data_IF_052953415289
#
_entry.id   IF_052953415289
#
_cell.length_a   1.000
_cell.length_b   1.000
_cell.length_c   1.000
_cell.angle_alpha   90.00
_cell.angle_beta   90.00
_cell.angle_gamma   90.00
#
_symmetry.space_group_name_H-M   'P 1'
#
loop_
_entity.id
_entity.type
_entity.pdbx_description
1 polymer ?
#
# COMPACT_ATOMS: atom_id res chain seq x y z
N UNK A 1 -10.32 20.78 -16.87
CA UNK A 1 -9.81 19.07 -17.15
C UNK A 1 -9.29 18.35 -16.05
N UNK A 2 -10.19 17.37 -15.13
CA UNK A 2 -9.47 17.28 -13.81
C UNK A 2 -8.26 16.52 -13.32
N UNK A 3 -7.63 17.44 -12.91
CA UNK A 3 -6.02 17.35 -12.56
C UNK A 3 -5.76 15.98 -12.19
N UNK A 4 -6.73 15.18 -11.39
CA UNK A 4 -7.04 13.70 -10.83
C UNK A 4 -6.99 13.15 -12.22
N UNK A 5 -7.29 13.15 -13.19
CA UNK A 5 -7.13 11.80 -14.22
C UNK A 5 -5.84 11.99 -14.98
N UNK A 6 -5.25 13.70 -15.07
CA UNK A 6 -4.08 13.58 -15.48
C UNK A 6 -2.83 13.17 -14.55
N UNK A 7 -3.17 12.82 -13.38
CA UNK A 7 -2.22 12.27 -12.65
C UNK A 7 -2.43 10.64 -12.43
N UNK A 8 -3.78 10.36 -12.89
CA UNK A 8 -3.56 8.56 -12.70
C UNK A 8 -2.85 8.58 -13.63
N UNK A 9 -3.00 8.86 -15.24
CA UNK A 9 -2.71 8.55 -16.47
C UNK A 9 -1.04 8.84 -16.51
N UNK A 10 -0.55 9.90 -15.84
CA UNK A 10 1.03 9.96 -15.92
C UNK A 10 1.22 9.00 -15.09
N UNK A 11 0.94 8.74 -13.66
CA UNK A 11 1.54 7.62 -12.92
C UNK A 11 1.41 6.12 -13.47
N UNK A 12 0.13 5.93 -14.08
CA UNK A 12 0.23 4.64 -14.92
C UNK A 12 1.02 4.45 -15.96
N UNK A 13 1.70 5.08 -16.63
CA UNK A 13 2.70 5.66 -17.93
C UNK A 13 3.98 5.30 -16.99
N UNK A 14 4.54 5.84 -16.03
CA UNK A 14 5.69 6.28 -15.13
C UNK A 14 5.67 4.56 -14.52
N UNK A 15 4.86 3.72 -13.81
CA UNK A 15 4.72 2.60 -13.75
C UNK A 15 5.18 1.32 -14.85
N UNK A 16 4.32 1.67 -15.49
CA UNK A 16 4.20 0.78 -16.77
C UNK A 16 6.00 0.87 -16.77
N UNK A 17 6.64 2.06 -17.57
CA UNK A 17 8.11 1.79 -17.42
C UNK A 17 8.80 1.67 -16.69
N UNK A 18 8.79 1.57 -15.52
CA UNK A 18 9.16 1.17 -14.45
C UNK A 18 9.68 0.02 -14.29
N UNK A 19 8.83 -1.11 -14.49
CA UNK A 19 8.22 -2.25 -15.01
C UNK A 19 8.75 -2.83 -15.68
N UNK A 20 9.13 -2.07 -17.25
CA UNK A 20 9.63 -2.47 -18.13
C UNK A 20 11.01 -2.62 -17.96
N UNK A 21 12.02 -1.30 -17.26
CA UNK A 21 12.93 -1.04 -17.10
C UNK A 21 13.33 -2.40 -15.93
N UNK A 22 12.69 -2.94 -15.07
CA UNK A 22 12.96 -3.88 -14.16
C UNK A 22 13.54 -3.75 -12.59
N UNK A 23 12.76 -2.66 -12.19
CA UNK A 23 12.69 -2.26 -10.60
C UNK A 23 12.97 -3.32 -10.01
N UNK A 24 13.58 -3.24 -9.06
CA UNK A 24 13.35 -3.97 -8.00
C UNK A 24 11.91 -4.40 -7.16
N UNK A 25 11.24 -3.57 -7.27
CA UNK A 25 9.46 -3.78 -7.08
C UNK A 25 8.61 -4.60 -8.51
N UNK A 26 9.41 -4.90 -9.78
CA UNK A 26 8.98 -5.45 -10.43
C UNK A 26 10.01 -6.49 -10.99
N UNK A 27 10.34 -6.65 -10.19
CA UNK A 27 11.15 -8.30 -10.29
C UNK A 27 10.67 -9.47 -10.11
N UNK A 28 9.79 -10.44 -11.07
CA UNK A 28 9.23 -11.39 -10.17
C UNK A 28 9.55 -12.68 -9.11
N UNK A 29 9.90 -13.11 -8.15
CA UNK A 29 10.06 -13.88 -7.22
C UNK A 29 10.47 -15.30 -8.24
N UNK A 30 11.32 -16.26 -7.39
CA UNK A 30 12.26 -16.91 -7.97
C UNK A 30 11.24 -18.42 -7.76
N UNK A 31 11.75 -19.34 -8.51
CA UNK A 31 11.07 -21.06 -8.30
C UNK A 31 10.95 -21.38 -6.95
N UNK A 32 12.41 -21.08 -6.87
CA UNK A 32 12.11 -21.57 -5.11
C UNK A 32 11.52 -20.62 -3.78
N UNK A 33 11.33 -19.32 -4.15
CA UNK A 33 10.96 -18.99 -3.24
C UNK A 33 9.04 -19.24 -3.04
N UNK A 34 8.20 -19.48 -3.93
CA UNK A 34 7.47 -20.27 -4.65
C UNK A 34 7.44 -21.95 -3.85
N UNK A 35 8.05 -22.33 -4.29
CA UNK A 35 8.61 -23.95 -3.57
C UNK A 35 8.37 -23.95 -2.07
N UNK A 36 9.01 -23.17 -1.60
CA UNK A 36 9.28 -22.68 -0.05
C UNK A 36 8.17 -22.01 0.60
N UNK A 37 6.76 -21.16 -0.15
CA UNK A 37 5.67 -20.68 -0.07
C UNK A 37 4.51 -21.77 0.50
N UNK A 38 4.94 -22.92 -0.72
CA UNK A 38 4.19 -23.87 -1.08
C UNK A 38 4.15 -24.95 0.43
N UNK A 39 5.03 -24.74 0.86
CA UNK A 39 5.45 -25.52 2.14
C UNK A 39 5.15 -24.70 3.18
N UNK A 40 4.92 -23.81 3.41
CA UNK A 40 4.23 -22.90 4.48
C UNK A 40 5.47 -22.01 5.13
N UNK A 41 6.47 -22.03 4.30
CA UNK A 41 7.66 -20.85 4.36
C UNK A 41 7.63 -19.75 3.94
N UNK A 42 6.82 -18.57 4.14
CA UNK A 42 6.93 -17.67 3.26
C UNK A 42 6.74 -16.33 4.26
N UNK A 43 7.34 -15.37 3.34
CA UNK A 43 7.11 -14.07 3.90
C UNK A 43 6.85 -12.88 3.04
N UNK A 44 6.13 -11.80 3.37
CA UNK A 44 5.38 -10.97 2.70
C UNK A 44 5.51 -9.65 3.22
N UNK A 45 5.53 -8.58 2.46
CA UNK A 45 6.16 -7.18 2.88
C UNK A 45 5.18 -5.97 2.52
N UNK A 46 4.63 -5.19 3.24
CA UNK A 46 4.00 -4.24 2.94
C UNK A 46 4.61 -2.93 3.37
N UNK A 47 6.21 -3.19 3.97
CA UNK A 47 6.65 -1.80 3.80
C UNK A 47 8.39 -2.42 3.09
N UNK A 48 8.83 -1.93 3.03
CA UNK A 48 10.33 -2.14 2.43
C UNK A 48 11.82 -3.16 2.77
N UNK A 49 11.62 -3.42 4.35
CA UNK A 49 12.67 -3.93 5.00
C UNK A 49 12.17 -5.40 6.11
N UNK A 50 10.82 -4.88 6.54
CA UNK A 50 9.89 -5.81 7.69
C UNK A 50 8.92 -6.54 7.13
N UNK A 51 8.90 -7.81 7.47
CA UNK A 51 8.39 -8.95 6.71
C UNK A 51 6.61 -8.42 7.74
N UNK A 52 5.70 -8.89 6.80
CA UNK A 52 4.60 -8.48 7.79
C UNK A 52 4.18 -10.11 9.11
N UNK A 53 4.20 -9.94 10.33
CA UNK A 53 3.92 -10.67 11.55
C UNK A 53 2.99 -11.86 10.44
N UNK A 54 3.41 -13.08 10.98
CA UNK A 54 3.07 -14.15 10.10
C UNK A 54 1.29 -14.13 11.14
N UNK A 55 1.14 -13.92 11.96
CA UNK A 55 -0.03 -13.97 13.16
C UNK A 55 -0.63 -13.03 12.55
N UNK A 56 -0.40 -11.32 11.75
CA UNK A 56 -1.47 -10.93 10.86
C UNK A 56 -2.34 -11.36 9.58
N UNK A 57 -1.90 -12.74 9.64
CA UNK A 57 -3.21 -13.63 8.68
C UNK A 57 -3.63 -14.44 9.36
N UNK A 58 -4.85 -15.49 8.69
CA UNK A 58 -5.21 -16.67 8.95
C UNK A 58 -4.14 -17.54 9.35
N UNK A 59 -3.88 -18.67 10.18
CA UNK A 59 -2.84 -19.59 10.10
C UNK A 59 -3.03 -20.27 8.58
N UNK A 60 -4.13 -21.23 8.33
CA UNK A 60 -4.60 -21.39 6.80
C UNK A 60 -5.18 -20.47 5.74
N UNK A 61 -4.38 -20.56 4.57
CA UNK A 61 -4.84 -19.59 3.31
C UNK A 61 -5.19 -20.38 2.72
N UNK A 62 -5.59 -21.63 2.97
CA UNK A 62 -6.64 -22.47 1.68
C UNK A 62 -7.74 -21.50 1.62
N UNK A 63 -8.30 -21.42 0.68
CA UNK A 63 -9.65 -20.92 0.13
C UNK A 63 -9.80 -19.44 0.63
N UNK A 64 -9.04 -18.41 1.35
CA UNK A 64 -9.04 -17.35 1.48
C UNK A 64 -8.91 -16.62 0.49
N UNK A 65 -9.76 -15.77 0.15
CA UNK A 65 -9.61 -14.70 -0.68
C UNK A 65 -9.28 -13.48 -0.62
N UNK A 66 -7.76 -13.27 -0.90
CA UNK A 66 -7.12 -12.11 -1.11
C UNK A 66 -7.04 -11.21 -2.51
N UNK A 67 -7.64 -9.96 -1.86
CA UNK A 67 -7.64 -8.79 -2.89
C UNK A 67 -5.89 -8.07 -2.20
N UNK A 68 -5.08 -8.41 -3.51
CA UNK A 68 -3.67 -7.80 -3.99
C UNK A 68 -3.97 -6.39 -4.09
N UNK A 69 -4.02 -5.31 -3.53
CA UNK A 69 -4.57 -3.65 -3.87
C UNK A 69 -3.43 -3.10 -4.12
N UNK A 70 -3.13 -2.79 -5.36
CA UNK A 70 -1.69 -1.88 -5.89
C UNK A 70 -0.60 -2.64 -5.75
N UNK A 71 -0.71 -3.93 -5.44
CA UNK A 71 0.76 -4.40 -5.49
C UNK A 71 0.97 -5.68 -6.51
N UNK A 72 0.79 -5.57 -7.83
CA UNK A 72 1.68 -6.28 -8.80
C UNK A 72 3.02 -6.21 -8.82
N UNK A 73 3.59 -7.01 -9.78
CA UNK A 73 5.13 -6.87 -9.88
C UNK A 73 5.55 -8.37 -9.50
N UNK A 74 4.72 -9.37 -9.62
CA UNK A 74 5.56 -10.77 -9.58
C UNK A 74 5.90 -11.25 -8.18
N UNK A 75 5.60 -10.29 -6.81
CA UNK A 75 6.39 -10.85 -5.28
C UNK A 75 5.11 -11.06 -4.82
N UNK A 76 4.08 -10.26 -4.18
CA UNK A 76 3.42 -10.16 -2.82
C UNK A 76 2.30 -11.20 -3.49
N UNK A 77 1.26 -11.12 -4.68
CA UNK A 77 0.66 -11.91 -4.85
C UNK A 77 0.88 -13.25 -5.40
N UNK A 78 2.12 -13.73 -6.00
CA UNK A 78 2.32 -15.25 -6.01
C UNK A 78 2.77 -16.38 -5.14
N UNK A 79 3.48 -15.41 -4.09
CA UNK A 79 3.89 -15.65 -2.44
C UNK A 79 2.33 -16.52 -1.57
N UNK A 80 1.73 -15.52 -2.20
CA UNK A 80 0.12 -15.56 -1.00
C UNK A 80 -0.72 -16.75 -2.26
N UNK A 81 -0.64 -16.68 -3.06
CA UNK A 81 -1.09 -17.68 -4.30
C UNK A 81 -0.55 -18.93 -4.07
N UNK A 82 0.66 -19.38 -3.64
CA UNK A 82 1.66 -20.07 -3.65
C UNK A 82 1.28 -20.56 -1.97
N UNK A 83 0.86 -20.02 -1.35
CA UNK A 83 0.64 -20.57 0.28
C UNK A 83 -0.72 -21.06 0.56
N UNK A 84 -1.55 -21.05 -0.75
CA UNK A 84 -2.79 -21.76 -1.04
C UNK A 84 -4.21 -20.19 -0.74
N UNK A 85 -3.98 -19.38 -1.23
CA UNK A 85 -5.27 -18.27 -1.25
C UNK A 85 -5.19 -18.24 -2.40
N UNK A 86 -6.98 -17.65 -2.83
CA UNK A 86 -7.02 -17.48 -4.08
C UNK A 86 -7.23 -15.52 -4.15
N UNK A 87 -6.16 -15.53 -4.66
CA UNK A 87 -5.72 -14.36 -5.05
C UNK A 87 -6.05 -13.35 -6.12
N UNK A 88 -6.42 -12.40 -5.90
CA UNK A 88 -7.03 -10.62 -7.31
C UNK A 88 -6.04 -9.88 -7.08
N UNK A 89 -5.33 -9.95 -8.04
CA UNK A 89 -3.97 -8.98 -7.98
C UNK A 89 -5.14 -7.64 -8.84
N UNK A 90 -5.03 -6.71 -8.12
CA UNK A 90 -5.85 -5.15 -8.86
C UNK A 90 -4.26 -4.07 -8.59
N UNK A 91 -4.41 -4.12 -9.80
CA UNK A 91 -3.09 -2.51 -10.05
C UNK A 91 -3.42 -1.67 -11.19
N UNK A 92 -2.77 -0.38 -10.94
CA UNK A 92 -3.07 0.87 -11.90
C UNK A 92 -2.12 -0.49 -13.66
N UNK A 93 -1.08 -0.26 -13.29
CA UNK A 93 -0.10 -0.79 -14.25
C UNK A 93 -0.01 -2.03 -15.08
N UNK A 94 -0.60 -2.14 -16.13
CA UNK A 94 -1.10 -3.53 -17.03
C UNK A 94 0.64 -4.46 -16.72
N UNK A 95 1.71 -3.72 -17.32
CA UNK A 95 3.03 -4.19 -16.89
C UNK A 95 3.46 -5.07 -15.29
N UNK A 96 2.39 -4.28 -14.43
CA UNK A 96 3.04 -4.61 -13.12
C UNK A 96 2.63 -6.03 -12.76
N UNK A 97 0.90 -5.79 -13.67
CA UNK A 97 -0.07 -7.46 -13.65
C UNK A 97 0.69 -8.16 -14.54
N UNK A 98 1.58 -7.79 -15.27
CA UNK A 98 2.03 -9.04 -16.40
C UNK A 98 3.16 -9.87 -15.26
N UNK A 99 3.58 -9.23 -14.76
CA UNK A 99 4.77 -9.72 -13.29
C UNK A 99 4.71 -10.82 -13.07
N UNK A 100 3.15 -10.31 -12.48
CA UNK A 100 2.41 -11.67 -11.39
C UNK A 100 2.03 -12.86 -12.26
N UNK A 101 1.19 -11.95 -13.76
CA UNK A 101 0.93 -13.41 -14.96
C UNK A 101 2.29 -14.03 -15.26
N UNK A 102 3.47 -13.51 -15.32
CA UNK A 102 4.41 -14.60 -15.78
C UNK A 102 4.50 -15.32 -14.76
N UNK A 103 4.91 -14.90 -13.39
CA UNK A 103 5.17 -16.14 -12.21
C UNK A 103 3.84 -17.16 -12.20
N UNK A 104 2.60 -16.66 -12.27
CA UNK A 104 1.73 -17.53 -11.94
C UNK A 104 1.42 -18.44 -13.35
N UNK A 105 1.76 -18.63 -14.75
CA UNK A 105 1.76 -19.36 -15.77
C UNK A 105 3.02 -20.07 -15.54
N UNK A 106 4.40 -19.96 -14.86
CA UNK A 106 5.15 -20.50 -14.67
C UNK A 106 5.16 -21.25 -13.99
N UNK A 107 5.11 -21.09 -12.60
CA UNK A 107 4.31 -21.84 -11.58
C UNK A 107 3.16 -22.68 -11.25
N UNK A 108 1.95 -22.18 -12.32
CA UNK A 108 0.86 -23.00 -12.40
C UNK A 108 0.02 -22.47 -11.52
N UNK A 109 0.06 -21.37 -10.56
CA UNK A 109 -0.76 -20.72 -9.67
C UNK A 109 -1.97 -20.24 -10.58
N UNK A 110 -2.92 -19.96 -9.64
CA UNK A 110 -3.93 -19.22 -9.90
C UNK A 110 -4.27 -17.85 -9.49
N UNK A 111 -3.78 -16.76 -10.47
CA UNK A 111 -4.06 -15.29 -9.76
C UNK A 111 -4.85 -14.68 -10.95
N UNK A 112 -5.66 -14.11 -10.25
CA UNK A 112 -7.35 -13.39 -11.07
C UNK A 112 -6.07 -11.82 -10.97
N UNK A 113 -5.87 -11.09 -12.49
CA UNK A 113 -5.53 -10.00 -12.56
C UNK A 113 -6.50 -9.23 -12.86
N UNK A 114 -6.52 -7.99 -12.56
CA UNK A 114 -7.70 -7.07 -12.97
C UNK A 114 -6.72 -5.43 -13.07
N UNK A 115 -6.93 -4.64 -13.59
CA UNK A 115 -6.14 -3.40 -13.92
C UNK A 115 -7.52 -2.33 -13.82
N UNK A 116 -7.19 -1.78 -12.71
CA UNK A 116 -7.94 -0.74 -12.15
C UNK A 116 -6.94 0.40 -11.04
N UNK A 117 -7.85 1.37 -10.93
CA UNK A 117 -7.24 2.57 -10.00
C UNK A 117 -7.86 2.00 -8.15
N UNK A 118 -6.98 1.72 -7.19
CA UNK A 118 -7.27 1.60 -6.09
C UNK A 118 -8.67 2.34 -5.25
N UNK A 119 -8.71 3.90 -5.78
CA UNK A 119 -10.09 4.54 -5.02
C UNK A 119 -10.73 3.76 -5.73
N UNK A 120 -10.99 2.82 -6.73
CA UNK A 120 -12.40 2.59 -7.32
C UNK A 120 -12.36 0.82 -7.39
N UNK A 121 -12.96 0.30 -6.68
CA UNK A 121 -13.35 -1.04 -6.34
C UNK A 121 -14.75 -1.78 -6.78
N UNK A 122 -15.37 -0.68 -7.26
CA UNK A 122 -16.94 -0.87 -7.79
C UNK A 122 -17.17 -1.72 -8.98
N UNK A 123 -16.04 -2.52 -9.29
CA UNK A 123 -15.60 -3.93 -9.91
C UNK A 123 -16.20 -5.08 -9.07
N UNK A 124 -16.22 -4.45 -7.95
CA UNK A 124 -16.04 -5.94 -6.91
C UNK A 124 -17.14 -5.74 -6.16
N UNK A 125 -18.07 -6.64 -5.90
CA UNK A 125 -19.24 -6.90 -5.11
C UNK A 125 -18.68 -6.14 -3.31
N UNK A 126 -19.71 -5.87 -2.65
CA UNK A 126 -19.68 -5.85 -1.32
C UNK A 126 -19.32 -6.98 -0.80
N UNK A 127 -18.32 -7.09 0.62
CA UNK A 127 -17.95 -8.22 1.20
C UNK A 127 -17.12 -9.53 0.54
N UNK A 128 -16.73 -9.16 -0.54
CA UNK A 128 -16.34 -10.06 -1.67
C UNK A 128 -14.81 -10.49 -0.92
N UNK A 129 -14.13 -10.50 -0.31
CA UNK A 129 -12.75 -10.40 0.65
C UNK A 129 -12.80 -10.61 1.43
N UNK A 130 -11.78 -11.61 2.12
CA UNK A 130 -11.49 -12.36 3.65
C UNK A 130 -10.37 -11.06 3.83
N UNK A 131 -9.75 -11.10 3.33
CA UNK A 131 -8.30 -9.77 3.01
C UNK A 131 -7.82 -9.14 2.45
N UNK A 132 -7.57 -7.73 2.61
CA UNK A 132 -6.91 -6.73 1.74
C UNK A 132 -5.36 -6.84 2.00
N UNK A 133 -4.63 -7.15 1.08
CA UNK A 133 -3.22 -6.57 1.20
C UNK A 133 -2.42 -5.62 0.47
N UNK A 134 -2.25 -4.28 1.30
CA UNK A 134 -2.34 -3.04 0.60
C UNK A 134 -0.82 -2.41 0.76
N UNK A 135 0.31 -3.22 -0.02
CA UNK A 135 1.50 -2.37 0.49
C UNK A 135 1.57 -0.51 0.25
N UNK A 136 2.92 -0.35 0.62
CA UNK A 136 3.32 1.04 0.59
C UNK A 136 2.93 1.40 -1.17
N UNK A 137 1.71 2.00 -1.25
CA UNK A 137 1.14 2.85 -2.48
C UNK A 137 0.63 4.14 -2.57
N UNK A 138 0.20 4.59 -1.51
CA UNK A 138 -1.05 5.70 -1.62
C UNK A 138 -0.33 7.05 -1.86
N UNK A 139 0.78 6.72 -1.50
CA UNK A 139 1.88 7.64 -2.07
C UNK A 139 1.80 8.31 -3.78
N UNK A 140 1.41 7.24 -4.33
CA UNK A 140 1.26 7.62 -5.80
C UNK A 140 -0.16 7.93 -6.48
N UNK A 141 -1.04 8.28 -5.26
CA UNK A 141 -2.44 9.20 -5.16
C UNK A 141 -2.83 10.65 -4.39
N UNK A 142 -3.18 11.45 -4.92
CA UNK A 142 -3.75 12.84 -4.29
C UNK A 142 -4.68 12.16 -3.40
N UNK A 143 -5.58 11.15 -3.35
CA UNK A 143 -6.66 11.71 -2.01
C UNK A 143 -6.67 9.83 -1.64
N UNK A 144 -6.22 9.55 -0.53
CA UNK A 144 -6.31 8.52 0.19
C UNK A 144 -7.81 7.87 0.93
N UNK A 145 -8.47 8.70 1.00
CA UNK A 145 -9.93 8.31 1.63
C UNK A 145 -10.80 7.06 1.14
N UNK A 146 -10.85 7.35 -0.31
CA UNK A 146 -11.93 7.10 -1.18
C UNK A 146 -11.20 5.23 -1.18
N UNK A 147 -9.77 4.88 -1.41
CA UNK A 147 -9.18 3.67 -0.82
C UNK A 147 -9.70 2.92 0.50
N UNK A 148 -9.79 3.71 1.54
CA UNK A 148 -9.99 3.18 2.78
C UNK A 148 -11.65 2.84 2.87
N UNK A 149 -12.84 3.58 2.09
CA UNK A 149 -13.93 3.42 2.26
C UNK A 149 -14.04 2.25 1.10
N UNK A 150 -13.64 2.18 0.04
CA UNK A 150 -13.85 1.12 -0.72
C UNK A 150 -12.82 -0.02 -0.22
N UNK A 151 -12.15 -0.64 0.47
CA UNK A 151 -11.55 -1.16 1.10
C UNK A 151 -12.19 -2.18 2.12
N UNK A 152 -13.39 -1.07 2.79
CA UNK A 152 -13.91 -1.37 3.54
C UNK A 152 -15.46 -1.91 3.38
N UNK A 153 -15.58 -1.38 2.21
CA UNK A 153 -16.92 -2.18 1.51
C UNK A 153 -16.65 -3.40 0.69
N UNK A 154 -15.79 -3.73 0.32
CA UNK A 154 -15.50 -5.28 -0.26
C UNK A 154 -15.07 -5.93 0.35
N UNK A 155 -13.87 -5.79 1.57
CA UNK A 155 -14.24 -6.68 2.59
C UNK A 155 -15.18 -7.40 3.46
N UNK A 156 -15.11 -8.62 3.68
CA UNK A 156 -16.46 -9.07 4.92
C UNK A 156 -16.30 -8.81 5.93
N UNK A 157 -17.22 -8.62 6.72
CA UNK A 157 -17.47 -8.38 7.98
C UNK A 157 -16.51 -9.78 8.53
N UNK A 158 -15.30 -9.19 9.61
CA UNK A 158 -14.14 -9.95 10.07
C UNK A 158 -13.24 -10.12 9.79
N UNK A 159 -13.16 -9.91 7.73
CA UNK A 159 -11.90 -9.72 7.50
C UNK A 159 -10.99 -8.26 7.86
N UNK A 160 -9.82 -8.59 7.37
CA UNK A 160 -8.85 -7.78 7.91
C UNK A 160 -8.14 -6.42 6.53
N UNK A 161 -8.12 -5.57 6.33
CA UNK A 161 -6.87 -4.75 5.77
C UNK A 161 -5.28 -4.52 6.66
N UNK A 162 -4.36 -5.31 5.63
CA UNK A 162 -3.32 -5.12 5.88
C UNK A 162 -2.48 -3.89 5.24
N UNK A 163 -2.64 -2.80 5.47
CA UNK A 163 -1.96 -1.84 4.71
C UNK A 163 -0.62 -1.20 5.45
N UNK A 164 0.14 -1.24 4.08
CA UNK A 164 1.40 -0.52 4.65
C UNK A 164 1.02 1.31 3.75
N UNK A 165 2.53 2.49 4.48
CA UNK A 165 2.03 3.48 4.09
C UNK A 165 3.29 4.47 4.28
N UNK A 166 3.64 5.24 3.83
CA UNK A 166 4.45 6.03 4.06
C UNK A 166 4.74 6.77 4.84
N UNK A 167 5.38 7.12 5.96
CA UNK A 167 5.64 8.14 7.08
C UNK A 167 5.30 9.36 6.38
N UNK A 168 4.78 10.55 6.88
CA UNK A 168 4.42 11.76 6.12
C UNK A 168 5.24 12.18 6.47
N UNK A 169 6.06 12.31 7.77
CA UNK A 169 7.48 13.17 7.72
C UNK A 169 8.48 13.20 7.30
N UNK A 170 8.98 12.05 6.52
CA UNK A 170 9.83 11.72 5.12
C UNK A 170 9.93 13.08 4.24
N UNK A 171 8.72 13.41 3.69
CA UNK A 171 8.33 14.29 2.88
C UNK A 171 8.93 15.70 3.32
N UNK A 172 9.02 16.32 4.35
CA UNK A 172 9.54 17.68 5.13
C UNK A 172 10.96 17.91 4.92
N UNK A 173 11.63 16.73 4.23
CA UNK A 173 12.92 17.12 4.06
C UNK A 173 13.26 17.61 2.93
N UNK A 174 14.91 17.63 2.59
CA UNK A 174 15.01 18.51 1.19
C UNK A 174 15.87 16.69 0.46
N UNK A 175 14.96 16.47 -0.32
CA UNK A 175 15.46 15.16 -0.56
C UNK A 175 17.04 15.35 -1.45
N UNK A 176 17.34 16.27 -1.83
CA UNK A 176 18.84 16.60 -2.60
C UNK A 176 19.77 16.65 -1.66
N UNK A 177 19.80 17.65 -0.06
CA UNK A 177 20.38 17.26 0.56
C UNK A 177 20.70 16.31 1.52
N UNK A 178 19.24 15.43 1.62
CA UNK A 178 19.40 14.17 2.09
C UNK A 178 20.21 13.06 0.98
N UNK A 179 19.90 12.57 0.01
CA UNK A 179 20.79 11.84 -1.07
C UNK A 179 21.31 12.31 -1.24
N UNK A 180 22.24 13.54 -1.18
CA UNK A 180 23.55 13.78 -1.51
C UNK A 180 24.44 13.74 -0.72
N UNK A 181 23.79 14.36 0.33
CA UNK A 181 25.06 14.42 1.99
C UNK A 181 24.75 13.74 3.15
N UNK A 182 23.51 13.37 2.69
CA UNK A 182 22.98 12.72 4.07
C UNK A 182 22.33 13.79 5.56
N UNK A 183 21.87 14.88 5.17
CA UNK A 183 22.09 16.04 5.70
C UNK A 183 20.22 16.53 5.66
N UNK A 184 19.30 16.37 6.82
CA UNK A 184 18.34 16.32 6.93
C UNK A 184 17.68 17.55 7.55
N UNK A 185 17.80 18.25 6.26
CA UNK A 185 16.84 19.78 6.85
C UNK A 185 15.49 19.72 6.25
N UNK A 186 14.63 20.13 7.73
CA UNK A 186 13.44 20.65 6.88
C UNK A 186 13.22 21.53 5.63
N UNK A 187 12.76 21.27 4.60
CA UNK A 187 12.19 22.16 3.77
C UNK A 187 10.88 22.52 3.01
N UNK A 188 9.89 21.64 3.21
CA UNK A 188 8.60 21.36 2.79
C UNK A 188 7.52 21.16 3.78
N UNK A 189 6.52 21.47 3.85
CA UNK A 189 5.18 21.85 4.70
C UNK A 189 4.59 20.43 4.18
N UNK A 190 4.05 19.92 5.31
CA UNK A 190 3.00 18.72 5.35
C UNK A 190 1.39 18.85 4.74
N UNK A 191 0.47 18.37 4.05
CA UNK A 191 0.83 17.08 2.95
C UNK A 191 1.41 18.04 2.33
N UNK A 192 2.72 17.26 1.58
CA UNK A 192 3.63 17.65 0.68
C UNK A 192 2.70 17.12 -0.66
N UNK A 193 3.18 17.32 -2.10
CA UNK A 193 2.02 17.07 -3.70
C UNK A 193 3.30 17.56 -4.56
N UNK A 194 4.04 16.68 -5.14
CA UNK A 194 4.82 16.68 -6.15
C UNK A 194 4.36 17.78 -7.49
N UNK A 195 2.91 17.79 -7.03
CA UNK A 195 1.94 18.86 -8.28
C UNK A 195 2.54 20.90 -7.72
N UNK A 196 2.43 20.71 -6.25
CA UNK A 196 2.24 22.30 -5.55
C UNK A 196 3.81 22.32 -4.66
N UNK A 197 4.20 21.65 -3.90
CA UNK A 197 5.72 21.51 -3.30
C UNK A 197 6.83 21.80 -4.07
N UNK A 198 6.82 21.77 -5.09
CA UNK A 198 8.63 21.23 -5.77
C UNK A 198 8.45 21.82 -7.58
N UNK A 199 8.85 22.63 -8.35
CA UNK A 199 8.97 22.52 -9.82
C UNK A 199 8.77 21.34 -10.18
N UNK A 200 8.72 21.29 -11.26
CA UNK A 200 8.51 20.08 -12.35
C UNK A 200 9.64 19.76 -12.69
N UNK A 201 10.73 21.05 -12.97
CA UNK A 201 12.06 21.21 -13.67
C UNK A 201 12.87 20.48 -12.58
N UNK A 202 12.59 21.12 -11.00
CA UNK A 202 13.14 20.54 -10.12
C UNK A 202 13.27 18.96 -9.35
N UNK A 203 12.18 18.74 -9.79
CA UNK A 203 11.75 17.24 -9.39
C UNK A 203 12.45 16.75 -10.71
N UNK A 204 12.26 16.89 -11.78
CA UNK A 204 12.63 15.96 -13.11
C UNK A 204 14.59 15.63 -12.48
N UNK A 205 14.49 17.10 -11.88
CA UNK A 205 16.49 17.18 -12.31
C UNK A 205 17.18 16.42 -10.05
N UNK A 206 16.07 15.98 -9.65
CA UNK A 206 15.98 15.34 -8.04
C UNK A 206 16.22 13.82 -8.58
N UNK A 207 14.67 13.77 -8.87
CA UNK A 207 14.27 12.16 -8.97
C UNK A 207 14.59 11.60 -10.48
N UNK A 208 14.44 12.55 -11.34
CA UNK A 208 14.58 12.25 -12.75
C UNK A 208 13.08 11.74 -13.55
N UNK A 209 13.32 12.23 -14.55
CA UNK A 209 12.29 12.36 -15.82
C UNK A 209 11.00 11.13 -15.52
N UNK A 210 10.19 11.05 -15.86
CA UNK A 210 9.07 9.85 -15.97
C UNK A 210 9.00 9.04 -14.50
N UNK A 211 9.35 9.76 -13.43
CA UNK A 211 9.36 9.25 -12.35
C UNK A 211 7.45 8.90 -12.15
N UNK A 212 6.91 8.38 -11.52
CA UNK A 212 5.70 8.81 -10.70
C UNK A 212 5.58 9.91 -9.30
N UNK A 213 4.68 10.71 -9.80
CA UNK A 213 3.98 11.40 -9.02
C UNK A 213 3.65 11.28 -7.68
N UNK A 214 4.24 11.90 -6.44
CA UNK A 214 4.43 11.80 -5.07
C UNK A 214 3.71 12.07 -4.40
N UNK A 215 3.01 11.93 -3.27
CA UNK A 215 1.69 12.60 -2.10
C UNK A 215 2.06 12.53 -1.17
N UNK A 216 2.43 13.18 -0.19
CA UNK A 216 2.44 12.45 1.24
C UNK A 216 0.87 12.80 1.65
N UNK A 217 0.58 12.17 2.42
CA UNK A 217 -0.91 12.07 2.99
C UNK A 217 -0.70 12.21 4.81
N UNK A 218 -1.42 13.06 5.58
CA UNK A 218 -1.34 13.24 6.84
C UNK A 218 -1.56 10.98 7.74
N UNK A 219 -1.35 11.62 8.95
CA UNK A 219 -1.35 10.14 9.72
C UNK A 219 -3.16 9.95 10.44
N UNK A 220 -3.76 11.30 9.96
CA UNK A 220 -5.24 11.70 10.22
C UNK A 220 -5.97 10.81 8.98
N UNK A 221 -5.27 11.35 8.00
CA UNK A 221 -6.01 10.24 6.90
C UNK A 221 -5.72 8.95 6.50
N UNK A 222 -3.83 8.68 6.58
CA UNK A 222 -4.10 7.54 6.71
C UNK A 222 -4.26 6.52 8.13
N UNK A 223 -4.48 7.18 8.68
CA UNK A 223 -4.72 5.78 10.39
C UNK A 223 -6.67 6.21 10.69
N UNK A 224 -6.40 7.51 10.51
CA UNK A 224 -8.17 8.42 11.09
C UNK A 224 -8.72 8.02 10.08
N UNK A 225 -8.59 8.18 8.60
CA UNK A 225 -9.47 7.43 7.62
C UNK A 225 -9.86 6.35 7.64
N UNK A 226 -8.42 5.29 8.35
CA UNK A 226 -9.16 3.70 8.12
C UNK A 226 -10.49 3.50 9.53
N UNK A 227 -9.86 4.60 10.56
CA UNK A 227 -10.77 3.94 11.70
C UNK A 227 -12.61 4.85 10.92
N UNK A 228 -12.59 5.87 10.31
CA UNK A 228 -13.88 6.66 9.78
C UNK A 228 -14.34 5.54 8.82
N UNK A 229 -13.80 5.22 8.22
CA UNK A 229 -14.46 4.23 7.02
C UNK A 229 -14.87 2.93 7.81
N UNK A 230 -14.71 2.82 9.42
CA UNK A 230 -15.18 1.29 10.21
C UNK A 230 -14.78 0.60 10.81
N UNK A 231 -13.23 0.98 10.37
CA UNK A 231 -12.20 0.16 10.66
C UNK A 231 -11.65 -0.40 12.28
N UNK A 232 -11.43 -0.77 12.77
CA UNK A 232 -10.51 -1.40 13.80
C UNK A 232 -9.10 -1.68 14.21
N UNK A 233 -8.09 -0.80 14.32
CA UNK A 233 -6.97 -1.01 14.05
C UNK A 233 -6.42 -1.85 14.99
N UNK A 234 -6.06 -3.05 15.18
CA UNK A 234 -5.74 -4.21 15.70
C UNK A 234 -4.36 -4.51 15.93
N UNK A 235 -3.77 -4.44 14.94
CA UNK A 235 -2.20 -3.97 15.13
C UNK A 235 -1.30 -2.65 13.74
N UNK A 236 -0.14 -2.98 14.61
CA UNK A 236 0.16 -1.67 14.41
C UNK A 236 1.83 -1.54 14.57
N UNK A 237 2.87 -1.67 13.29
CA UNK A 237 4.50 -1.35 13.30
C UNK A 237 4.57 -0.66 12.68
N UNK A 238 5.90 -0.36 12.66
CA UNK A 238 7.33 1.08 12.22
C UNK A 238 8.36 0.25 11.53
N UNK A 239 8.46 0.73 10.39
CA UNK A 239 9.26 0.01 9.77
C UNK A 239 10.47 1.33 8.81
N UNK A 240 11.63 0.56 9.02
CA UNK A 240 12.51 1.49 8.06
C UNK A 240 12.95 1.38 6.67
N UNK A 241 13.47 2.56 6.15
CA UNK A 241 14.18 2.57 5.00
C UNK A 241 15.32 2.02 5.00
N UNK A 242 15.51 0.89 4.12
CA UNK A 242 16.77 0.00 3.91
C UNK A 242 17.70 1.01 3.24
N UNK A 243 18.86 1.01 3.98
CA UNK A 243 20.38 1.78 3.25
C UNK A 243 20.39 3.43 3.22
N UNK A 244 19.19 4.05 3.98
CA UNK A 244 19.00 5.46 3.68
C UNK A 244 19.11 5.97 5.27
N UNK A 245 20.49 6.77 5.08
CA UNK A 245 20.58 7.55 6.09
C UNK A 245 19.83 8.27 7.78
N UNK A 246 18.40 8.43 6.73
CA UNK A 246 17.45 9.01 7.81
C UNK A 246 16.53 7.77 8.88
N UNK A 247 17.34 6.11 8.31
CA UNK A 247 16.83 5.30 9.28
C UNK A 247 17.68 5.36 10.83
N UNK A 248 18.43 6.35 11.30
CA UNK A 248 19.13 6.59 11.74
C UNK A 248 18.65 7.40 12.89
N UNK A 249 17.55 7.77 12.63
CA UNK A 249 16.77 8.75 13.40
C UNK A 249 15.14 8.79 13.74
N UNK A 250 14.83 8.30 12.56
CA UNK A 250 13.48 8.00 12.60
C UNK A 250 13.15 6.35 11.57
N UNK A 251 11.48 6.14 11.87
CA UNK A 251 10.86 5.13 10.61
C UNK A 251 10.39 5.74 9.48
N UNK A 252 10.66 5.47 8.17
CA UNK A 252 9.66 5.79 6.95
C UNK A 252 8.55 5.43 6.76
N UNK A 253 8.64 4.04 7.37
CA UNK A 253 6.99 3.82 6.79
C UNK A 253 6.05 3.53 8.20
N UNK A 254 5.08 2.81 8.16
CA UNK A 254 4.08 2.47 8.74
C UNK A 254 3.23 1.24 8.07
N UNK A 255 3.16 0.42 9.04
CA UNK A 255 1.42 -0.70 8.82
C UNK A 255 0.57 -1.15 9.70
N UNK A 256 -0.45 -1.02 9.12
CA UNK A 256 -1.46 -1.58 10.11
C UNK A 256 -2.22 -2.54 9.75
N UNK A 257 -2.54 -3.32 10.81
CA UNK A 257 -3.65 -3.92 10.55
C UNK A 257 -5.01 -3.74 11.34
N UNK A 258 -5.96 -3.36 10.31
CA UNK A 258 -7.26 -2.76 10.52
C UNK A 258 -8.66 -3.77 10.11
N UNK A 259 -9.45 -4.20 11.16
CA UNK A 259 -10.47 -5.51 11.28
C UNK A 259 -11.99 -4.51 11.22
N UNK A 260 -12.33 -5.24 9.96
CA UNK A 260 -14.09 -4.67 9.45
C UNK A 260 -14.85 -5.68 10.69
N UNK A 261 -15.19 -4.97 11.87
CA UNK A 261 -16.14 -5.54 12.78
C UNK A 261 -17.27 -6.31 12.11
N UNK A 262 -17.62 -7.24 13.07
CA UNK A 262 -18.55 -7.93 12.45
C UNK A 262 -19.78 -7.62 12.40
N UNK A 263 -19.98 -6.73 13.99
CA UNK A 263 -21.29 -5.75 14.05
C UNK A 263 -20.49 -4.38 14.12
N UNK A 264 -21.79 -3.23 13.87
CA UNK A 264 -21.31 -2.02 13.95
C UNK A 264 -20.94 -1.66 15.24
N UNK A 265 -20.21 -0.73 15.69
CA UNK A 265 -19.86 -0.30 16.92
C UNK A 265 -21.02 1.09 17.02
N UNK A 266 -21.44 0.94 18.19
CA UNK A 266 -22.19 2.33 18.03
C UNK A 266 -21.63 3.52 18.07
N UNK A 267 -21.57 4.59 17.23
CA UNK A 267 -20.55 5.19 17.57
C UNK A 267 -21.53 6.39 18.53
N UNK A 268 -20.64 6.29 20.05
CA UNK A 268 -20.99 6.82 20.50
C UNK A 268 -20.38 8.38 20.42
N UNK A 269 -21.02 9.80 20.60
CA UNK A 269 -21.48 10.86 20.11
C UNK A 269 -20.23 11.48 21.34
N UNK A 270 -19.75 12.45 21.55
CA UNK A 270 -18.71 12.85 22.50
C UNK A 270 -19.97 13.03 23.41
N UNK A 271 -21.36 13.78 23.36
CA UNK A 271 -22.57 13.37 24.49
C UNK A 271 -22.66 12.05 24.87
N UNK A 272 -22.52 10.97 24.34
CA UNK A 272 -22.93 10.28 24.96
C UNK A 272 -21.79 9.79 26.42
N UNK A 273 -20.15 9.95 26.58
CA UNK A 273 -19.30 9.91 26.98
C UNK A 273 -19.83 10.17 28.38
N UNK A 274 -19.94 9.62 29.52
CA UNK A 274 -20.37 9.38 30.92
C UNK A 274 -19.46 10.43 31.52
N UNK A 275 -18.12 11.07 30.92
CA UNK A 275 -16.90 11.83 31.51
C UNK A 275 -17.44 13.63 31.10
N UNK A 276 -17.99 14.44 31.34
CA UNK A 276 -17.58 15.41 31.17
C UNK A 276 -16.05 16.00 32.02
N UNK A 277 -15.02 16.22 31.44
CA UNK A 277 -13.79 16.77 32.32
C UNK A 277 -14.64 18.13 32.83
N UNK A 278 -14.76 18.38 33.92
CA UNK A 278 -14.71 19.19 34.52
C UNK A 278 -14.11 20.81 34.33
N UNK A 279 -13.66 21.35 33.97
CA UNK A 279 -13.40 23.00 33.63
C UNK A 279 -12.81 23.25 34.98
#
# INVERSE_FOLDING_TARGET
MNNEKNVRDYNQKAWDKLAQDGIEWSIPVSTEVIASARTGNWQVFLTESKPVPRAWFPQDLHGVKILCLASGGGQQGPILAAAGAHVTSFDLSAEQLQRDRLVAEREGLNITTIQGDMRDLSIFPNEHFDLIFHPVSNIFIPEVLPVWHEAFRVLKHGGTLLAGMGNPVDYCFDPELGKNQGIYQVRFSLPYSDLTSITQEERERIFGKNQPLEFSHTLEEQIGGQIEAGFVIIGFYESYKANDPIANYMPSYIATRALKPKKKFPVLSVKDLPFAWGR
#
